data_IF_310691943968
#
_entry.id   IF_310691943968
#
_cell.length_a   1.000
_cell.length_b   1.000
_cell.length_c   1.000
_cell.angle_alpha   90.00
_cell.angle_beta   90.00
_cell.angle_gamma   90.00
#
_symmetry.space_group_name_H-M   'P 1'
#
loop_
_entity.id
_entity.type
_entity.pdbx_description
1 polymer ?
#
# COMPACT_ATOMS: atom_id res chain seq x y z
N UNK A 1 -21.95 34.99 -7.73
CA UNK A 1 -22.15 35.83 -5.93
C UNK A 1 -23.79 35.58 -6.00
N UNK A 2 -24.85 34.82 -6.75
CA UNK A 2 -25.68 34.35 -6.07
C UNK A 2 -25.75 32.70 -5.56
N UNK A 3 -24.74 32.11 -5.46
CA UNK A 3 -24.84 30.92 -4.96
C UNK A 3 -24.22 30.93 -2.99
N UNK A 4 -23.53 31.94 -2.85
CA UNK A 4 -23.08 32.03 -1.68
C UNK A 4 -24.28 32.90 -0.73
N UNK A 5 -24.77 33.56 -1.64
CA UNK A 5 -26.29 34.08 -1.08
C UNK A 5 -27.04 33.31 -0.69
N UNK A 6 -27.72 32.89 -1.37
CA UNK A 6 -28.30 31.55 -1.59
C UNK A 6 -28.42 30.57 -0.21
N UNK A 7 -27.17 30.43 0.15
CA UNK A 7 -26.77 29.24 1.23
C UNK A 7 -26.42 30.38 2.23
N UNK A 8 -26.23 31.29 2.63
CA UNK A 8 -25.97 31.96 4.01
C UNK A 8 -27.17 32.80 4.34
N UNK A 9 -28.10 33.60 3.43
CA UNK A 9 -29.95 34.28 3.45
C UNK A 9 -30.16 32.98 4.62
N UNK A 10 -30.38 31.65 4.27
CA UNK A 10 -31.21 31.11 5.27
C UNK A 10 -30.81 30.55 6.42
N UNK A 11 -28.95 30.97 6.84
CA UNK A 11 -28.81 30.33 8.27
C UNK A 11 -28.42 31.96 8.97
N UNK A 12 -28.40 32.94 8.57
CA UNK A 12 -28.35 34.43 9.04
C UNK A 12 -30.22 34.70 9.41
N UNK A 13 -30.71 33.94 8.85
CA UNK A 13 -32.38 34.45 9.10
C UNK A 13 -32.70 33.46 10.66
N UNK A 14 -32.16 32.73 10.84
CA UNK A 14 -31.99 31.57 11.81
C UNK A 14 -31.23 31.59 12.92
N UNK A 15 -30.21 32.47 12.87
CA UNK A 15 -29.59 32.52 13.73
C UNK A 15 -30.27 34.19 14.66
N UNK A 16 -31.28 34.79 13.88
CA UNK A 16 -31.72 35.78 14.43
C UNK A 16 -33.68 35.29 15.70
N UNK A 17 -33.50 33.94 15.48
CA UNK A 17 -34.82 33.15 15.94
C UNK A 17 -34.34 33.05 17.92
N UNK A 18 -34.51 33.45 18.37
CA UNK A 18 -33.52 32.44 19.54
C UNK A 18 -33.72 31.43 20.15
N UNK A 19 -33.94 30.24 19.35
CA UNK A 19 -34.25 28.81 19.44
C UNK A 19 -32.76 28.15 19.69
N UNK A 20 -31.90 28.10 20.22
CA UNK A 20 -31.13 27.43 20.07
C UNK A 20 -30.99 25.95 19.82
N UNK A 21 -32.37 25.23 20.51
CA UNK A 21 -32.92 23.94 20.55
C UNK A 21 -33.54 23.65 18.76
N UNK A 22 -33.26 24.55 17.99
CA UNK A 22 -33.53 24.32 16.93
C UNK A 22 -32.28 24.15 16.41
N UNK A 23 -30.84 24.26 16.48
CA UNK A 23 -29.57 24.27 15.76
C UNK A 23 -29.32 22.91 14.84
N UNK A 24 -30.04 21.79 15.36
CA UNK A 24 -29.81 20.02 14.88
C UNK A 24 -31.06 20.06 13.97
N UNK A 25 -32.05 21.16 14.00
CA UNK A 25 -32.75 20.55 12.66
C UNK A 25 -32.45 21.62 12.12
N UNK A 26 -32.07 23.18 11.92
CA UNK A 26 -31.47 23.84 10.90
C UNK A 26 -30.08 23.12 10.43
N UNK A 27 -29.23 22.61 10.54
CA UNK A 27 -27.91 21.29 10.46
C UNK A 27 -28.85 20.77 9.29
N UNK A 28 -29.80 19.84 9.53
CA UNK A 28 -30.57 18.79 8.92
C UNK A 28 -31.25 19.53 7.55
N UNK A 29 -31.43 20.54 7.20
CA UNK A 29 -32.16 21.41 6.51
C UNK A 29 -31.65 21.86 5.34
N UNK A 30 -30.21 22.38 6.08
CA UNK A 30 -29.24 22.76 5.74
C UNK A 30 -28.74 21.85 4.40
N UNK A 31 -28.38 20.91 5.21
CA UNK A 31 -27.77 19.20 4.64
C UNK A 31 -28.19 19.35 3.40
N UNK A 32 -29.79 19.24 3.28
CA UNK A 32 -30.62 18.34 2.95
C UNK A 32 -30.98 19.90 1.33
N UNK A 33 -30.42 20.81 2.17
CA UNK A 33 -30.96 21.92 0.26
C UNK A 33 -29.73 21.59 0.11
N UNK A 34 -28.38 21.35 0.55
CA UNK A 34 -26.92 21.71 -0.03
C UNK A 34 -26.80 20.03 -1.14
N UNK A 35 -27.40 19.04 -0.27
CA UNK A 35 -27.67 17.95 -1.56
C UNK A 35 -28.66 17.93 -2.50
N UNK A 36 -29.80 19.14 -2.54
CA UNK A 36 -30.46 19.23 -3.46
C UNK A 36 -29.73 20.01 -4.56
N UNK A 37 -29.27 20.66 -4.39
CA UNK A 37 -28.27 21.62 -5.30
C UNK A 37 -27.16 20.68 -5.62
N UNK A 38 -25.83 19.94 -5.27
CA UNK A 38 -25.52 18.64 -5.30
C UNK A 38 -26.05 17.75 -6.77
N UNK A 39 -27.11 17.79 -6.12
CA UNK A 39 -28.09 16.60 -7.00
C UNK A 39 -28.66 17.55 -8.45
N UNK A 40 -28.43 18.63 -8.35
CA UNK A 40 -29.05 19.55 -9.80
C UNK A 40 -27.41 19.41 -10.53
N UNK A 41 -26.65 19.71 -10.32
CA UNK A 41 -25.35 19.80 -10.41
C UNK A 41 -24.65 18.56 -11.35
N UNK A 42 -24.65 17.52 -10.53
CA UNK A 42 -24.87 16.45 -11.01
C UNK A 42 -26.07 16.14 -11.98
N UNK A 43 -26.99 16.05 -12.25
CA UNK A 43 -28.23 15.71 -13.02
C UNK A 43 -27.26 16.01 -14.58
N UNK A 44 -27.42 17.84 -14.08
CA UNK A 44 -26.73 18.65 -15.64
C UNK A 44 -25.30 18.16 -16.15
N UNK A 45 -24.45 17.48 -15.12
CA UNK A 45 -23.10 17.18 -15.64
C UNK A 45 -22.81 15.62 -16.46
N UNK A 46 -24.24 15.11 -15.49
CA UNK A 46 -24.18 13.68 -16.33
C UNK A 46 -24.86 13.92 -18.15
N UNK A 47 -25.58 14.31 -18.08
CA UNK A 47 -26.21 14.80 -19.10
C UNK A 47 -25.49 15.59 -19.69
N UNK A 48 -24.76 16.64 -19.94
CA UNK A 48 -23.36 16.79 -20.35
C UNK A 48 -22.12 15.52 -21.17
N UNK A 49 -22.11 14.89 -20.08
CA UNK A 49 -21.08 13.97 -20.43
C UNK A 49 -21.85 12.92 -21.25
N UNK A 50 -22.72 12.56 -21.24
CA UNK A 50 -23.74 12.04 -21.77
C UNK A 50 -23.77 12.17 -23.57
N UNK A 51 -23.86 13.62 -23.99
CA UNK A 51 -23.58 13.90 -25.06
C UNK A 51 -22.45 13.48 -26.07
N UNK A 52 -21.62 14.15 -25.23
CA UNK A 52 -19.66 13.26 -25.38
C UNK A 52 -19.93 11.71 -25.59
N UNK A 53 -20.27 11.15 -24.90
CA UNK A 53 -20.13 9.43 -24.85
C UNK A 53 -21.20 8.85 -26.21
N UNK A 54 -22.56 10.02 -26.30
CA UNK A 54 -23.42 9.19 -27.64
C UNK A 54 -22.63 9.18 -28.55
N UNK A 55 -21.57 10.85 -28.85
CA UNK A 55 -20.77 11.21 -30.51
C UNK A 55 -19.49 9.90 -30.27
N UNK A 56 -19.20 9.50 -29.38
CA UNK A 56 -17.83 8.04 -29.30
C UNK A 56 -18.43 7.05 -29.46
N UNK A 57 -19.41 6.77 -28.80
CA UNK A 57 -19.94 5.72 -28.75
C UNK A 57 -20.70 4.76 -30.13
N UNK A 58 -21.04 5.68 -30.98
CA UNK A 58 -21.56 5.50 -32.43
C UNK A 58 -20.35 4.58 -33.12
N UNK A 59 -19.36 4.16 -32.78
CA UNK A 59 -18.33 3.44 -33.21
C UNK A 59 -18.76 2.29 -32.51
N UNK A 60 -17.22 0.95 -33.09
CA UNK A 60 -17.54 -0.29 -33.39
C UNK A 60 -18.04 -1.26 -32.03
N UNK A 61 -18.07 -0.38 -30.81
CA UNK A 61 -18.75 -1.41 -29.33
C UNK A 61 -19.93 -2.13 -29.52
N UNK A 62 -20.64 -2.78 -30.36
CA UNK A 62 -21.49 -3.59 -30.48
C UNK A 62 -22.12 -3.95 -29.18
N UNK A 63 -21.60 -4.23 -27.98
CA UNK A 63 -21.72 -4.73 -26.97
C UNK A 63 -22.89 -4.37 -25.81
N UNK A 64 -22.91 -3.02 -26.02
CA UNK A 64 -24.35 -1.83 -25.19
C UNK A 64 -25.29 -1.67 -26.00
N UNK A 65 -26.39 -1.48 -25.46
CA UNK A 65 -27.72 -1.08 -26.25
C UNK A 65 -27.97 0.44 -25.20
N UNK A 66 -27.92 1.57 -25.57
CA UNK A 66 -28.65 2.40 -25.23
C UNK A 66 -30.34 2.20 -24.77
N UNK A 67 -30.42 2.75 -23.29
CA UNK A 67 -31.79 1.94 -22.54
C UNK A 67 -32.28 3.65 -22.25
N UNK A 68 -32.06 4.57 -22.45
CA UNK A 68 -32.18 6.10 -22.00
C UNK A 68 -32.21 6.38 -20.75
N UNK A 69 -32.23 7.99 -20.43
CA UNK A 69 -31.85 8.45 -18.69
C UNK A 69 -32.60 7.89 -18.20
N UNK A 70 -32.19 7.29 -17.20
CA UNK A 70 -33.03 6.57 -15.51
C UNK A 70 -32.03 7.48 -14.57
N UNK A 71 -33.69 7.43 -13.60
CA UNK A 71 -33.11 7.69 -12.27
C UNK A 71 -32.61 6.60 -11.33
N UNK A 72 -31.13 7.33 -11.18
CA UNK A 72 -30.14 6.09 -10.47
C UNK A 72 -29.71 7.08 -9.00
N UNK A 73 -30.10 5.62 -7.86
CA UNK A 73 -29.52 6.38 -6.85
C UNK A 73 -27.91 6.34 -6.37
N UNK A 74 -27.41 7.01 -6.17
CA UNK A 74 -26.13 7.38 -5.61
C UNK A 74 -25.92 7.70 -4.20
N UNK A 75 -24.91 7.25 -3.58
CA UNK A 75 -24.46 7.87 -2.64
C UNK A 75 -23.40 8.49 -2.46
N UNK A 76 -23.34 9.59 -1.74
CA UNK A 76 -22.30 10.81 -1.63
C UNK A 76 -21.39 10.78 -0.59
N UNK A 77 -20.13 11.74 -0.42
CA UNK A 77 -19.12 11.78 0.27
C UNK A 77 -19.76 11.31 2.05
N UNK A 78 -20.73 11.74 2.07
CA UNK A 78 -21.04 11.76 3.53
C UNK A 78 -22.22 11.03 4.24
N UNK A 79 -22.11 9.94 3.31
CA UNK A 79 -23.37 8.60 3.08
C UNK A 79 -24.89 8.89 2.77
N UNK A 80 -25.12 10.14 2.14
CA UNK A 80 -26.48 10.91 1.70
C UNK A 80 -26.77 10.01 0.35
N UNK A 81 -27.61 9.61 0.46
CA UNK A 81 -28.44 8.82 -0.59
C UNK A 81 -29.06 9.89 -1.52
N UNK A 82 -28.47 10.65 -2.87
CA UNK A 82 -29.09 11.24 -3.70
C UNK A 82 -29.65 10.32 -5.02
N UNK A 83 -30.51 10.66 -5.65
CA UNK A 83 -31.04 10.34 -7.36
C UNK A 83 -30.93 11.69 -8.64
N UNK A 84 -29.74 10.71 -9.06
CA UNK A 84 -29.68 11.35 -10.28
C UNK A 84 -29.65 10.87 -11.40
N UNK A 85 -30.00 11.57 -12.37
CA UNK A 85 -30.41 11.33 -13.94
C UNK A 85 -29.58 10.79 -15.08
N UNK A 86 -29.51 9.84 -15.01
CA UNK A 86 -27.80 9.53 -15.80
C UNK A 86 -28.30 8.29 -16.88
N UNK A 87 -27.84 8.70 -17.91
CA UNK A 87 -28.17 7.79 -19.15
C UNK A 87 -27.56 6.94 -18.82
N UNK A 88 -27.94 5.62 -19.40
CA UNK A 88 -28.34 3.75 -18.87
C UNK A 88 -27.33 3.50 -20.20
N UNK A 89 -27.10 2.53 -20.25
CA UNK A 89 -26.56 0.92 -21.11
C UNK A 89 -26.54 -0.21 -20.50
N UNK A 90 -27.12 -1.36 -21.64
CA UNK A 90 -27.34 -2.35 -21.20
C UNK A 90 -26.74 -3.49 -21.91
N UNK A 91 -25.89 -4.40 -21.10
CA UNK A 91 -25.07 -5.09 -22.18
C UNK A 91 -25.98 -6.19 -23.20
N UNK A 92 -25.51 -6.14 -24.67
CA UNK A 92 -26.22 -7.36 -24.79
C UNK A 92 -25.42 -8.45 -25.31
N UNK A 93 -25.86 -9.74 -24.63
CA UNK A 93 -24.78 -11.12 -24.92
C UNK A 93 -25.08 -11.11 -26.18
N UNK A 94 -24.03 -11.86 -26.51
CA UNK A 94 -23.71 -12.44 -28.03
C UNK A 94 -24.77 -13.60 -28.08
N UNK A 95 -25.48 -13.78 -29.50
CA UNK A 95 -26.37 -14.85 -29.60
C UNK A 95 -25.65 -15.98 -29.85
N UNK A 96 -25.60 -16.57 -28.54
CA UNK A 96 -25.05 -18.45 -28.01
C UNK A 96 -26.31 -19.26 -28.17
N UNK A 97 -26.40 -20.51 -28.59
CA UNK A 97 -27.13 -21.53 -28.55
C UNK A 97 -26.96 -22.18 -27.48
N UNK A 98 -28.02 -22.33 -26.56
CA UNK A 98 -27.84 -22.52 -25.13
C UNK A 98 -28.30 -22.13 -24.08
N UNK A 99 -28.65 -22.37 -22.72
CA UNK A 99 -29.10 -21.53 -21.57
C UNK A 99 -28.15 -20.01 -21.41
N UNK A 100 -28.84 -18.80 -21.56
CA UNK A 100 -28.04 -18.06 -21.30
C UNK A 100 -28.20 -17.32 -19.98
N UNK A 101 -27.52 -17.68 -19.28
CA UNK A 101 -27.35 -17.52 -17.59
C UNK A 101 -26.62 -16.67 -16.79
N UNK A 102 -25.28 -16.23 -17.50
CA UNK A 102 -24.23 -15.22 -17.17
C UNK A 102 -24.83 -14.09 -18.08
N UNK A 103 -24.80 -13.05 -17.57
CA UNK A 103 -24.18 -11.15 -17.97
C UNK A 103 -25.80 -10.93 -18.44
N UNK A 104 -27.03 -11.70 -17.97
CA UNK A 104 -27.97 -11.08 -18.70
C UNK A 104 -28.02 -10.03 -17.37
N UNK A 105 -28.56 -8.57 -17.62
CA UNK A 105 -29.00 -7.42 -16.89
C UNK A 105 -27.67 -6.48 -16.24
N UNK A 106 -26.13 -6.72 -17.09
CA UNK A 106 -25.39 -5.55 -16.61
C UNK A 106 -25.75 -4.10 -17.16
N UNK A 107 -25.69 -3.29 -16.27
CA UNK A 107 -25.95 -1.88 -16.65
C UNK A 107 -24.81 -1.23 -16.20
N UNK A 108 -24.40 -0.10 -17.08
CA UNK A 108 -23.30 0.55 -16.95
C UNK A 108 -24.44 2.37 -17.25
N UNK A 109 -23.27 2.95 -16.68
CA UNK A 109 -23.55 4.53 -16.61
C UNK A 109 -22.90 5.05 -16.59
N UNK A 110 -22.16 5.62 -18.32
CA UNK A 110 -21.06 5.87 -18.55
C UNK A 110 -20.86 7.64 -17.97
N UNK A 111 -21.66 8.39 -17.38
CA UNK A 111 -21.61 9.56 -16.90
C UNK A 111 -21.07 9.53 -16.12
N UNK A 112 -21.88 8.81 -14.91
CA UNK A 112 -21.39 8.33 -13.30
C UNK A 112 -20.07 7.29 -13.48
N UNK A 113 -19.56 6.87 -14.58
CA UNK A 113 -18.43 6.22 -14.32
C UNK A 113 -16.88 7.12 -14.60
N UNK A 114 -17.31 8.24 -15.81
CA UNK A 114 -16.48 9.33 -16.21
C UNK A 114 -16.12 10.22 -14.53
N UNK A 115 -17.24 10.58 -14.01
CA UNK A 115 -17.29 11.23 -12.61
C UNK A 115 -16.29 10.36 -11.46
N UNK A 116 -16.71 9.32 -11.94
CA UNK A 116 -15.71 8.10 -10.98
C UNK A 116 -16.77 7.46 -10.01
N UNK A 117 -18.01 7.60 -10.27
CA UNK A 117 -18.65 6.72 -9.30
C UNK A 117 -18.78 5.15 -9.56
N UNK A 118 -18.28 4.35 -8.47
CA UNK A 118 -18.27 2.89 -8.64
C UNK A 118 -18.99 2.02 -7.93
N UNK A 119 -19.66 1.61 -8.30
CA UNK A 119 -20.95 0.58 -7.95
C UNK A 119 -22.06 2.11 -7.40
N UNK A 120 -21.90 2.79 -7.57
CA UNK A 120 -23.34 4.24 -7.68
C UNK A 120 -22.62 4.87 -6.34
N UNK A 121 -21.71 4.98 -6.17
CA UNK A 121 -21.09 5.60 -4.64
C UNK A 121 -19.54 6.66 -5.48
N UNK A 122 -19.98 8.12 -4.86
CA UNK A 122 -19.24 8.56 -5.36
C UNK A 122 -17.36 8.53 -4.80
N UNK A 123 -16.33 9.20 -5.95
CA UNK A 123 -14.82 9.25 -5.55
C UNK A 123 -14.68 9.33 -4.00
N UNK A 124 -14.94 10.08 -3.49
CA UNK A 124 -14.61 10.63 -2.15
C UNK A 124 -15.26 9.56 -1.18
N UNK A 125 -16.77 8.92 -1.49
CA UNK A 125 -17.57 8.36 -0.01
C UNK A 125 -16.57 7.44 -0.48
N UNK A 126 -15.84 6.40 -1.80
CA UNK A 126 -15.08 5.36 -1.56
C UNK A 126 -13.79 5.39 -1.04
N UNK A 127 -12.84 6.99 -1.33
CA UNK A 127 -11.44 6.90 -0.73
C UNK A 127 -11.96 7.13 0.80
N UNK A 128 -13.18 8.01 1.48
CA UNK A 128 -13.11 8.02 3.19
C UNK A 128 -13.62 6.79 3.64
N UNK A 129 -13.90 5.61 3.17
CA UNK A 129 -14.81 4.88 3.59
C UNK A 129 -13.66 3.55 3.19
N UNK A 130 -12.18 3.02 2.24
CA UNK A 130 -11.34 2.63 2.19
C UNK A 130 -10.26 2.85 3.00
N UNK A 131 -10.41 4.58 3.21
CA UNK A 131 -9.12 5.28 4.12
C UNK A 131 -9.03 4.45 5.36
N UNK A 132 -10.48 4.29 6.12
CA UNK A 132 -10.98 3.82 6.80
C UNK A 132 -10.58 2.66 7.05
N UNK A 133 -10.77 1.92 6.28
CA UNK A 133 -10.65 0.35 5.97
C UNK A 133 -9.15 -0.26 6.20
N UNK A 134 -8.18 0.65 5.98
CA UNK A 134 -6.85 0.66 5.73
C UNK A 134 -6.16 0.85 6.97
N UNK A 135 -6.70 1.96 7.67
CA UNK A 135 -6.14 3.00 8.38
C UNK A 135 -6.72 1.89 10.42
N UNK A 136 -7.87 1.52 9.99
CA UNK A 136 -8.77 0.40 11.40
C UNK A 136 -8.03 -0.67 11.62
N UNK A 137 -7.83 -1.41 12.45
CA UNK A 137 -7.31 -3.05 12.92
C UNK A 137 -8.38 -3.80 11.96
N UNK A 138 -9.49 -3.48 11.88
CA UNK A 138 -10.62 -4.43 11.68
C UNK A 138 -12.15 -3.47 10.67
N UNK A 139 -12.65 -4.34 9.92
CA UNK A 139 -13.51 -3.68 8.95
C UNK A 139 -14.33 -3.40 9.82
N UNK A 140 -14.58 -3.97 11.21
CA UNK A 140 -15.72 -3.48 12.05
C UNK A 140 -15.30 -2.66 12.58
N UNK A 141 -14.35 -2.30 13.60
CA UNK A 141 -13.79 -0.61 13.76
C UNK A 141 -13.88 0.41 13.14
N UNK A 142 -13.28 0.07 11.59
CA UNK A 142 -13.96 0.78 10.79
C UNK A 142 -15.23 1.52 10.56
N UNK A 143 -16.43 0.47 10.29
CA UNK A 143 -17.86 0.62 10.43
C UNK A 143 -18.00 1.47 11.55
N UNK A 144 -17.66 0.97 12.62
CA UNK A 144 -17.87 1.80 14.19
C UNK A 144 -17.13 3.57 14.00
N UNK A 145 -16.14 3.76 13.37
CA UNK A 145 -15.58 5.14 13.44
C UNK A 145 -16.16 5.89 12.15
N UNK A 146 -16.94 5.20 11.03
CA UNK A 146 -17.56 5.84 10.49
C UNK A 146 -18.93 5.95 10.65
N UNK A 147 -19.40 5.67 11.56
CA UNK A 147 -20.88 5.91 12.66
C UNK A 147 -20.94 7.22 12.89
N UNK A 148 -19.95 7.22 13.64
CA UNK A 148 -19.39 8.39 14.40
C UNK A 148 -19.77 9.79 13.42
N UNK A 149 -19.27 9.37 12.02
CA UNK A 149 -19.29 10.64 11.19
C UNK A 149 -20.50 10.88 10.17
N UNK A 150 -21.34 9.98 11.20
CA UNK A 150 -22.85 10.24 10.84
C UNK A 150 -22.68 8.95 9.09
N UNK A 151 -21.91 8.24 8.52
CA UNK A 151 -21.47 7.04 7.66
C UNK A 151 -21.56 6.25 7.73
N UNK A 152 -23.06 5.43 7.43
CA UNK A 152 -23.34 4.01 7.92
C UNK A 152 -23.10 3.12 6.73
N UNK A 153 -22.32 2.45 7.09
CA UNK A 153 -22.07 1.29 5.90
C UNK A 153 -21.62 0.21 7.13
N UNK A 154 -22.29 -0.83 6.47
CA UNK A 154 -21.63 -2.63 7.16
C UNK A 154 -20.27 -2.40 7.20
N UNK A 155 -19.26 -3.61 7.85
CA UNK A 155 -18.19 -4.19 7.88
C UNK A 155 -18.24 -4.73 6.59
N UNK A 156 -19.20 -5.88 6.13
CA UNK A 156 -19.47 -6.33 4.80
C UNK A 156 -18.79 -5.75 3.69
N UNK A 157 -19.54 -4.65 3.83
CA UNK A 157 -19.92 -2.99 2.42
C UNK A 157 -18.40 -2.92 2.46
N UNK A 158 -17.68 -2.52 3.76
CA UNK A 158 -16.76 -2.01 3.61
C UNK A 158 -15.73 -2.94 2.99
N UNK A 159 -15.44 -4.10 3.54
CA UNK A 159 -14.98 -4.77 3.27
C UNK A 159 -15.03 -5.42 1.41
N UNK A 160 -15.97 -5.47 0.61
CA UNK A 160 -16.08 -5.72 -0.28
C UNK A 160 -15.75 -4.35 -1.18
N UNK A 161 -16.08 -2.97 -0.59
CA UNK A 161 -15.44 -1.65 -0.89
C UNK A 161 -13.73 -2.04 -1.34
N UNK A 162 -13.52 -1.90 -0.39
CA UNK A 162 -11.64 -2.30 -0.03
C UNK A 162 -11.23 -2.79 -0.97
N UNK A 163 -11.53 -4.11 -1.53
CA UNK A 163 -11.27 -5.17 -2.64
C UNK A 163 -11.63 -4.80 -3.67
N UNK A 164 -12.71 -4.12 -4.20
CA UNK A 164 -12.91 -3.58 -5.81
C UNK A 164 -12.30 -2.15 -5.81
N UNK A 165 -12.16 -1.47 -4.64
CA UNK A 165 -10.88 -0.46 -4.47
C UNK A 165 -9.46 -0.49 -5.16
N UNK A 166 -9.15 -1.16 -4.34
CA UNK A 166 -7.99 -2.02 -4.47
C UNK A 166 -7.74 -2.49 -5.85
N UNK A 167 -8.79 -3.25 -6.54
CA UNK A 167 -8.56 -4.15 -7.76
C UNK A 167 -8.94 -3.33 -9.15
N UNK A 168 -8.94 -1.65 -8.44
CA UNK A 168 -8.48 -0.45 -9.98
C UNK A 168 -6.78 -0.27 -9.94
N UNK A 169 -6.25 -0.51 -9.03
CA UNK A 169 -4.91 0.10 -8.97
C UNK A 169 -4.00 -1.55 -9.22
N UNK A 170 -3.93 -2.66 -8.83
CA UNK A 170 -3.27 -3.66 -9.13
C UNK A 170 -2.83 -3.87 -10.43
N UNK A 171 -3.67 -4.06 -11.36
CA UNK A 171 -3.19 -4.23 -12.59
C UNK A 171 -1.75 -3.58 -12.97
N UNK A 172 -1.99 -1.70 -12.91
CA UNK A 172 -0.55 -1.36 -12.80
C UNK A 172 -0.26 -0.59 -12.12
N UNK A 173 -0.05 -1.39 -11.10
CA UNK A 173 0.16 -0.88 -9.30
C UNK A 173 1.80 -0.15 -9.32
N UNK A 174 2.86 -0.36 -10.09
CA UNK A 174 3.72 0.37 -9.76
C UNK A 174 3.67 2.07 -10.71
N UNK A 175 2.62 1.89 -11.78
CA UNK A 175 2.70 3.34 -12.45
C UNK A 175 1.15 3.85 -11.66
N UNK A 176 0.80 3.31 -10.54
CA UNK A 176 -0.24 4.07 -10.32
C UNK A 176 0.27 4.50 -8.73
N UNK A 177 1.56 4.08 -8.33
CA UNK A 177 1.83 4.54 -7.35
C UNK A 177 3.02 5.45 -6.85
N UNK A 178 3.23 5.75 -8.63
CA UNK A 178 4.37 6.93 -8.85
C UNK A 178 3.89 8.21 -9.40
N UNK A 179 4.27 9.39 -8.61
CA UNK A 179 4.18 10.75 -8.94
C UNK A 179 5.20 11.34 -9.86
N UNK A 180 6.10 10.58 -10.62
CA UNK A 180 6.78 11.45 -11.49
C UNK A 180 8.18 11.99 -10.52
N UNK A 181 8.46 12.33 -9.13
CA UNK A 181 9.42 12.91 -8.51
C UNK A 181 10.46 11.90 -8.60
N UNK A 182 10.38 10.48 -8.95
CA UNK A 182 11.61 9.08 -8.41
C UNK A 182 12.31 10.08 -10.03
N UNK A 183 12.00 10.44 -11.23
CA UNK A 183 12.77 10.62 -11.98
C UNK A 183 14.46 12.03 -12.04
N UNK A 184 13.91 12.46 -10.71
CA UNK A 184 15.46 13.68 -10.37
C UNK A 184 16.47 13.10 -10.46
N UNK A 185 17.38 13.59 -10.70
CA UNK A 185 18.82 13.73 -10.88
C UNK A 185 19.49 13.44 -9.37
N UNK A 186 20.91 12.93 -9.27
CA UNK A 186 21.47 12.98 -8.31
C UNK A 186 20.63 12.87 -6.33
N UNK A 187 19.77 12.04 -6.91
CA UNK A 187 19.18 11.20 -5.44
C UNK A 187 20.15 9.72 -4.71
N UNK A 188 20.17 10.22 -3.46
CA UNK A 188 20.60 9.42 -2.20
C UNK A 188 19.24 8.88 -2.08
N UNK A 189 19.76 7.48 -2.33
CA UNK A 189 18.48 6.28 -2.70
C UNK A 189 18.91 5.28 -1.20
N UNK A 190 17.90 4.78 -0.87
CA UNK A 190 18.15 4.07 0.28
C UNK A 190 16.89 2.94 0.02
N UNK A 191 17.25 1.59 -0.33
CA UNK A 191 16.57 0.50 -0.42
C UNK A 191 16.83 -0.25 0.81
N UNK A 192 15.23 -0.63 0.77
CA UNK A 192 15.47 -1.69 2.78
C UNK A 192 13.97 -2.77 1.75
N UNK A 193 14.20 -3.83 2.47
CA UNK A 193 13.54 -4.97 2.34
C UNK A 193 13.41 -6.33 3.88
N UNK A 194 12.33 -6.38 3.72
CA UNK A 194 12.33 -7.33 5.01
C UNK A 194 10.87 -8.43 4.35
N UNK A 195 10.88 -9.24 5.14
CA UNK A 195 9.95 -10.63 5.70
C UNK A 195 8.60 -10.09 6.66
N UNK A 196 7.87 -9.95 6.31
CA UNK A 196 6.89 -9.91 7.56
C UNK A 196 6.20 -11.66 8.24
N UNK A 197 5.22 -11.73 9.03
CA UNK A 197 4.58 -12.99 9.03
C UNK A 197 3.02 -12.52 9.03
N UNK A 198 1.97 -13.84 8.53
CA UNK A 198 0.57 -13.39 8.56
C UNK A 198 0.17 -14.79 8.78
N UNK A 199 -1.10 -15.13 9.47
CA UNK A 199 -1.81 -16.29 8.74
C UNK A 199 -3.05 -16.35 7.88
N UNK A 200 -2.74 -17.15 6.71
CA UNK A 200 -3.48 -17.49 5.82
C UNK A 200 -4.57 -18.73 6.36
N UNK A 201 -5.84 -18.54 5.24
CA UNK A 201 -7.03 -19.51 5.23
C UNK A 201 -6.88 -19.98 4.00
N UNK A 202 -6.86 -21.35 4.16
CA UNK A 202 -6.93 -21.96 2.67
C UNK A 202 -8.65 -22.51 2.49
N UNK A 203 -8.63 -22.23 1.50
CA UNK A 203 -10.22 -22.42 1.07
C UNK A 203 -10.26 -23.64 1.04
N UNK A 204 -11.61 -23.99 2.01
CA UNK A 204 -11.83 -25.56 1.86
C UNK A 204 -12.70 -25.90 0.40
N UNK A 205 -12.46 -27.07 -0.61
CA UNK A 205 -12.92 -26.54 -1.80
C UNK A 205 -14.10 -27.76 -1.59
N UNK A 206 -14.14 -28.75 -0.36
CA UNK A 206 -15.52 -29.07 0.17
C UNK A 206 -16.03 -29.07 1.31
N UNK A 207 -17.92 -28.27 0.71
CA UNK A 207 -18.66 -28.25 1.39
C UNK A 207 -19.30 -29.38 1.58
N UNK A 208 -18.87 -29.93 3.29
CA UNK A 208 -19.79 -31.06 3.65
C UNK A 208 -21.14 -30.72 4.02
N UNK A 209 -21.98 -31.41 3.43
CA UNK A 209 -23.42 -30.73 3.63
C UNK A 209 -23.64 -31.08 4.81
N UNK A 210 -23.21 -31.93 5.95
CA UNK A 210 -24.03 -31.81 6.80
C UNK A 210 -23.17 -30.97 8.21
N UNK A 211 -22.30 -30.15 7.77
CA UNK A 211 -21.58 -29.71 8.89
C UNK A 211 -22.17 -27.82 8.25
N UNK A 212 -22.48 -27.29 9.44
CA UNK A 212 -22.72 -25.68 9.11
C UNK A 212 -21.83 -24.89 9.53
N UNK A 213 -20.49 -25.58 9.94
CA UNK A 213 -19.32 -24.42 10.39
C UNK A 213 -18.56 -24.87 9.01
N UNK A 214 -17.93 -23.77 8.29
CA UNK A 214 -16.53 -24.00 7.55
C UNK A 214 -15.74 -23.94 8.31
N UNK A 215 -14.79 -25.84 8.30
CA UNK A 215 -13.44 -25.37 8.50
C UNK A 215 -12.25 -25.23 8.30
N UNK A 216 -11.62 -24.32 8.44
CA UNK A 216 -10.02 -24.02 7.54
C UNK A 216 -8.96 -24.36 8.17
N UNK A 217 -7.87 -24.32 7.38
CA UNK A 217 -6.57 -24.65 8.22
C UNK A 217 -5.80 -23.33 8.15
N UNK A 218 -5.80 -23.46 9.37
CA UNK A 218 -4.11 -21.94 9.10
C UNK A 218 -3.36 -21.89 8.74
N UNK A 219 -2.57 -20.96 8.34
CA UNK A 219 -0.95 -21.60 7.39
C UNK A 219 0.19 -20.15 8.03
N UNK A 220 1.03 -19.95 8.28
CA UNK A 220 2.00 -19.10 8.43
C UNK A 220 2.35 -18.88 7.22
N UNK A 221 2.20 -17.66 6.41
CA UNK A 221 2.99 -16.87 5.12
C UNK A 221 3.79 -15.75 5.57
N UNK A 222 4.62 -15.55 4.78
CA UNK A 222 5.80 -14.27 4.74
C UNK A 222 5.32 -13.62 3.62
N UNK A 223 4.56 -12.67 3.85
CA UNK A 223 4.57 -11.11 2.74
C UNK A 223 5.73 -10.62 3.14
N UNK A 224 6.50 -10.16 1.85
CA UNK A 224 7.84 -9.51 2.05
C UNK A 224 7.21 -8.15 1.51
N UNK A 225 7.72 -7.39 2.21
CA UNK A 225 8.07 -5.67 2.25
C UNK A 225 9.05 -5.22 1.96
N UNK A 226 9.62 -3.92 1.01
CA UNK A 226 10.47 -3.00 0.56
C UNK A 226 10.04 -1.97 0.72
N UNK A 227 11.06 -0.93 0.73
CA UNK A 227 10.73 0.45 0.82
C UNK A 227 12.15 0.78 -0.18
N UNK A 228 11.58 2.39 -0.79
CA UNK A 228 13.00 2.54 -1.55
C UNK A 228 12.69 4.43 -0.75
N UNK A 229 13.40 4.91 -0.20
CA UNK A 229 13.64 6.26 0.45
C UNK A 229 14.86 6.82 0.03
N UNK A 230 14.21 8.27 -0.25
CA UNK A 230 15.23 9.21 -1.15
C UNK A 230 15.58 10.44 0.54
N UNK A 231 17.19 10.09 0.60
CA UNK A 231 17.20 10.89 1.71
C UNK A 231 18.34 12.21 0.80
N UNK A 232 17.87 12.89 1.98
CA UNK A 232 18.80 14.23 1.78
C UNK A 232 20.30 13.97 2.70
N UNK A 233 21.14 15.19 2.64
CA UNK A 233 22.08 15.29 3.21
C UNK A 233 22.56 15.06 4.63
N UNK A 234 21.78 14.70 5.59
CA UNK A 234 21.62 14.80 6.60
C UNK A 234 21.52 13.09 7.28
N UNK A 235 21.05 12.92 5.97
CA UNK A 235 20.21 11.39 5.86
C UNK A 235 19.07 11.10 6.18
N UNK A 236 18.07 12.05 6.70
CA UNK A 236 16.69 12.21 6.64
C UNK A 236 15.79 11.79 5.58
N UNK A 237 14.83 11.92 5.55
CA UNK A 237 13.66 11.55 4.17
C UNK A 237 13.58 13.03 3.36
N UNK A 238 14.37 13.29 2.37
CA UNK A 238 13.75 13.82 1.17
C UNK A 238 12.18 14.36 1.35
N UNK A 239 11.69 15.93 1.23
CA UNK A 239 10.07 15.97 1.08
C UNK A 239 9.84 15.94 -0.05
N UNK A 240 10.80 15.98 -1.17
CA UNK A 240 10.47 16.45 -2.24
C UNK A 240 10.34 14.91 -3.34
N UNK A 241 10.75 13.83 -2.91
CA UNK A 241 10.32 12.21 -3.17
C UNK A 241 9.69 11.75 -1.73
N UNK A 242 7.72 11.21 -2.18
CA UNK A 242 7.36 10.64 -0.79
C UNK A 242 8.24 9.55 -1.11
N UNK A 243 8.21 8.68 0.10
CA UNK A 243 8.56 7.47 0.54
C UNK A 243 7.81 6.32 -0.61
N UNK A 244 8.39 5.61 -1.07
CA UNK A 244 8.11 4.23 -1.92
C UNK A 244 7.73 3.27 -0.70
N UNK A 245 6.45 2.70 -0.25
CA UNK A 245 5.96 1.73 0.09
C UNK A 245 5.46 0.69 -0.47
N UNK A 246 5.97 -0.88 -0.17
CA UNK A 246 5.11 -1.68 -1.65
C UNK A 246 5.53 -2.77 -0.89
N UNK A 247 4.38 -4.39 -0.73
CA UNK A 247 4.54 -5.23 -0.31
C UNK A 247 3.85 -6.48 -1.09
N UNK A 248 4.23 -7.77 -1.10
CA UNK A 248 3.54 -8.82 -1.94
C UNK A 248 3.09 -10.13 -0.36
N UNK A 249 2.61 -11.22 -0.81
CA UNK A 249 2.42 -12.46 -0.54
C UNK A 249 3.15 -13.34 -1.18
N UNK A 250 3.43 -12.80 -2.73
CA UNK A 250 4.32 -13.95 -3.37
C UNK A 250 6.21 -13.86 -2.82
N UNK A 251 6.43 -15.29 -3.48
CA UNK A 251 8.05 -15.30 -3.31
C UNK A 251 9.04 -14.21 -3.43
N UNK A 252 10.55 -14.56 -2.47
CA UNK A 252 11.75 -13.41 -2.85
C UNK A 252 12.12 -13.44 -4.23
N UNK A 253 11.68 -14.12 -4.92
CA UNK A 253 12.31 -13.76 -6.76
C UNK A 253 11.10 -12.99 -6.99
N UNK A 254 10.06 -13.46 -7.01
CA UNK A 254 8.75 -11.47 -7.48
C UNK A 254 9.13 -11.13 -6.70
N UNK A 255 9.13 -10.46 -5.56
CA UNK A 255 9.64 -9.62 -4.58
C UNK A 255 10.51 -8.50 -5.18
N UNK A 256 11.33 -9.35 -5.46
CA UNK A 256 12.84 -8.62 -6.35
C UNK A 256 12.61 -8.39 -7.56
N UNK A 257 11.20 -9.29 -8.60
CA UNK A 257 11.01 -8.53 -9.93
C UNK A 257 10.25 -7.15 -9.87
N UNK A 258 8.98 -7.13 -8.46
CA UNK A 258 8.49 -6.17 -8.30
C UNK A 258 9.05 -4.82 -8.23
N UNK A 259 10.17 -4.79 -7.38
CA UNK A 259 11.03 -3.72 -6.90
C UNK A 259 12.14 -3.55 -8.03
N UNK A 260 12.33 -4.61 -8.86
CA UNK A 260 13.04 -4.05 -9.99
C UNK A 260 12.24 -2.86 -11.47
N UNK A 261 11.12 -3.34 -10.98
CA UNK A 261 10.02 -2.62 -12.09
C UNK A 261 9.33 -1.34 -11.16
N UNK A 262 10.05 -0.69 -9.73
CA UNK A 262 9.62 0.40 -9.35
C UNK A 262 10.83 1.23 -9.52
N UNK A 263 12.30 0.45 -9.30
CA UNK A 263 13.27 1.14 -9.45
C UNK A 263 13.71 1.60 -11.20
N UNK A 264 13.20 0.67 -11.76
CA UNK A 264 13.78 1.18 -13.19
C UNK A 264 12.51 2.71 -13.61
N UNK A 265 11.86 3.55 -12.73
CA UNK A 265 11.29 4.73 -12.89
C UNK A 265 12.22 5.83 -11.77
N UNK A 266 13.22 5.48 -10.97
CA UNK A 266 14.40 6.12 -10.75
C UNK A 266 15.20 6.57 -11.71
N UNK A 267 15.95 7.29 -11.27
CA UNK A 267 16.94 7.80 -12.51
C UNK A 267 18.18 7.20 -11.60
N UNK A 268 18.46 5.92 -11.09
CA UNK A 268 19.57 5.68 -11.13
C UNK A 268 21.22 5.80 -10.79
N UNK A 269 21.38 5.99 -12.79
CA UNK A 269 22.67 5.80 -13.14
C UNK A 269 22.92 7.51 -12.79
N UNK A 270 22.17 8.27 -12.59
CA UNK A 270 22.89 10.12 -11.85
C UNK A 270 22.25 9.87 -10.24
N UNK A 271 22.27 8.36 -9.58
CA UNK A 271 22.14 8.85 -7.65
C UNK A 271 23.12 8.90 -7.12
N UNK A 272 23.29 9.96 -6.79
CA UNK A 272 24.76 10.16 -5.63
C UNK A 272 25.33 9.54 -4.74
N UNK A 273 23.87 8.33 -4.53
CA UNK A 273 23.94 6.97 -3.31
C UNK A 273 23.34 6.11 -3.58
N UNK A 274 23.46 4.82 -3.35
CA UNK A 274 22.47 3.94 -3.89
C UNK A 274 22.96 2.85 -2.81
N UNK A 275 21.77 2.61 -1.76
CA UNK A 275 22.49 1.71 -0.51
C UNK A 275 20.83 1.10 -0.35
N UNK A 276 21.70 -0.45 -0.31
CA UNK A 276 20.50 -2.07 -0.36
C UNK A 276 20.94 -1.78 1.17
N UNK A 277 19.97 -2.20 1.99
CA UNK A 277 19.98 -2.42 3.18
C UNK A 277 19.02 -3.60 3.82
N UNK A 278 19.34 -4.72 4.51
CA UNK A 278 18.36 -6.21 4.23
C UNK A 278 19.13 -6.84 5.63
N UNK A 279 18.43 -7.70 6.34
CA UNK A 279 18.55 -9.02 7.19
C UNK A 279 19.98 -9.71 6.54
N UNK A 280 20.68 -10.48 7.01
CA UNK A 280 21.41 -11.56 6.26
C UNK A 280 21.10 -13.09 5.69
N UNK A 281 19.96 -13.45 5.10
CA UNK A 281 19.26 -13.86 4.59
C UNK A 281 20.20 -14.20 3.14
N UNK A 282 20.35 -15.14 2.89
CA UNK A 282 20.89 -15.61 1.46
C UNK A 282 19.80 -15.35 0.34
N UNK A 283 18.34 -15.77 0.35
CA UNK A 283 17.54 -15.12 -0.16
C UNK A 283 17.03 -13.48 -0.61
N UNK A 284 18.08 -12.81 -0.27
CA UNK A 284 17.90 -11.65 -0.48
C UNK A 284 19.03 -11.60 -1.17
N UNK A 285 20.30 -11.56 -0.81
CA UNK A 285 21.60 -11.67 -1.63
C UNK A 285 21.48 -12.42 -2.80
N UNK A 286 21.62 -13.28 -3.10
CA UNK A 286 21.22 -13.62 -4.29
C UNK A 286 20.09 -13.80 -5.10
N UNK A 287 19.35 -12.56 -5.14
CA UNK A 287 18.42 -11.79 -6.15
C UNK A 287 18.64 -10.69 -6.36
N UNK A 288 19.58 -9.79 -5.27
CA UNK A 288 20.21 -8.09 -5.39
C UNK A 288 21.03 -8.19 -6.53
N UNK A 289 22.51 -8.93 -6.60
CA UNK A 289 23.22 -8.59 -7.51
C UNK A 289 22.71 -8.60 -8.68
N UNK A 290 21.93 -9.87 -9.46
CA UNK A 290 21.33 -10.36 -11.13
C UNK A 290 20.47 -9.41 -10.81
N UNK A 291 19.52 -8.23 -9.96
CA UNK A 291 18.70 -7.51 -10.87
C UNK A 291 19.41 -5.91 -10.94
N UNK A 292 20.26 -5.69 -9.97
CA UNK A 292 21.67 -4.16 -9.81
C UNK A 292 22.17 -4.28 -11.54
N UNK A 293 22.40 -5.94 -11.81
CA UNK A 293 23.17 -5.90 -13.41
C UNK A 293 21.99 -5.43 -14.09
N UNK A 294 20.86 -6.10 -14.17
CA UNK A 294 19.59 -5.82 -15.38
C UNK A 294 19.74 -4.12 -15.04
N UNK A 295 19.58 -3.55 -14.40
CA UNK A 295 19.35 -1.96 -14.23
C UNK A 295 20.46 -1.79 -14.60
N UNK A 296 21.37 -2.19 -14.80
CA UNK A 296 22.89 -1.13 -15.23
C UNK A 296 23.60 -0.78 -14.34
N UNK A 297 23.20 -1.05 -12.87
CA UNK A 297 23.89 -0.43 -11.80
C UNK A 297 25.23 -0.97 -11.42
N UNK A 298 26.33 -0.72 -11.12
CA UNK A 298 27.34 -1.07 -10.89
C UNK A 298 28.25 -0.85 -9.41
N UNK A 299 27.99 0.53 -9.03
CA UNK A 299 27.69 1.22 -7.99
C UNK A 299 26.55 1.36 -7.08
N UNK A 300 26.95 0.36 -6.01
CA UNK A 300 25.80 0.59 -4.63
C UNK A 300 26.62 -0.02 -3.30
N UNK A 301 25.95 0.39 -2.61
CA UNK A 301 26.69 -0.56 -1.33
C UNK A 301 25.53 -1.33 -0.24
N UNK A 302 26.09 -2.39 -0.49
CA UNK A 302 25.10 -4.03 0.05
C UNK A 302 25.50 -3.63 1.51
N UNK A 303 24.66 -3.70 2.72
CA UNK A 303 25.14 -3.30 3.86
C UNK A 303 24.11 -4.57 4.85
N UNK A 304 24.38 -4.90 5.54
CA UNK A 304 23.67 -6.13 6.58
C UNK A 304 23.06 -5.27 7.84
N UNK A 305 21.89 -5.28 8.25
CA UNK A 305 21.57 -4.30 9.12
C UNK A 305 22.13 -4.84 10.42
N UNK A 306 22.64 -3.74 11.15
CA UNK A 306 23.17 -3.82 12.26
C UNK A 306 23.09 -4.18 13.51
N UNK A 307 21.47 -4.61 13.70
CA UNK A 307 20.73 -5.17 14.93
C UNK A 307 20.55 -6.62 14.59
N UNK A 308 20.36 -7.15 13.46
CA UNK A 308 20.24 -8.29 13.06
C UNK A 308 21.62 -8.94 12.67
N UNK A 309 22.81 -8.37 12.40
CA UNK A 309 24.62 -8.81 12.53
C UNK A 309 24.68 -9.04 13.95
N UNK A 310 24.41 -7.98 14.74
CA UNK A 310 24.14 -7.58 16.27
C UNK A 310 23.45 -9.23 16.73
N UNK A 311 22.54 -9.49 16.70
CA UNK A 311 21.27 -10.86 17.18
C UNK A 311 22.18 -12.24 16.65
N UNK A 312 23.13 -12.29 15.63
CA UNK A 312 23.51 -13.23 15.00
C UNK A 312 24.51 -13.49 16.03
N UNK A 313 25.33 -12.44 16.12
CA UNK A 313 26.71 -12.63 16.59
C UNK A 313 26.45 -12.78 17.88
N UNK A 314 25.30 -12.71 18.87
CA UNK A 314 25.12 -12.90 20.18
C UNK A 314 24.85 -14.08 20.51
N UNK A 315 24.37 -15.08 19.42
CA UNK A 315 24.22 -16.82 19.23
C UNK A 315 25.62 -17.13 19.43
N UNK A 316 26.47 -16.19 18.76
CA UNK A 316 28.11 -17.03 19.01
C UNK A 316 28.07 -16.64 20.25
N UNK A 317 28.23 -15.14 20.89
CA UNK A 317 28.76 -15.21 22.09
C UNK A 317 28.28 -15.68 23.09
N UNK A 318 26.87 -16.24 23.28
CA UNK A 318 26.50 -16.65 23.80
C UNK A 318 27.31 -18.39 24.08
N UNK A 319 27.27 -18.99 23.17
CA UNK A 319 27.86 -20.13 23.11
C UNK A 319 29.63 -19.85 23.49
N UNK A 320 30.72 -18.92 23.53
CA UNK A 320 31.84 -18.78 24.26
C UNK A 320 31.55 -18.35 25.69
N UNK A 321 30.21 -17.89 26.22
CA UNK A 321 29.84 -17.49 27.10
C UNK A 321 29.31 -18.11 28.47
N UNK A 322 28.49 -19.97 27.86
CA UNK A 322 28.22 -20.90 28.56
C UNK A 322 28.45 -21.05 29.98
N UNK A 323 29.97 -21.12 30.10
CA UNK A 323 30.80 -21.15 31.51
C UNK A 323 31.77 -20.44 32.08
N UNK A 324 31.14 -18.59 31.73
CA UNK A 324 32.15 -17.61 32.12
C UNK A 324 31.45 -17.03 33.04
N UNK A 325 31.89 -16.60 33.79
CA UNK A 325 31.75 -15.70 35.03
C UNK A 325 31.57 -14.32 34.13
N UNK A 326 29.92 -13.54 35.16
CA UNK A 326 29.47 -11.74 34.59
C UNK A 326 30.50 -11.25 33.71
N UNK A 327 31.56 -10.96 34.58
CA UNK A 327 32.24 -10.38 34.11
C UNK A 327 33.47 -10.61 32.86
N UNK A 328 33.87 -12.08 32.54
CA UNK A 328 34.80 -12.24 31.48
C UNK A 328 33.77 -12.17 30.30
N UNK A 329 32.17 -12.94 30.58
CA UNK A 329 31.37 -12.82 29.56
C UNK A 329 30.85 -11.34 28.66
N UNK A 330 31.52 -10.28 29.84
CA UNK A 330 31.25 -9.05 28.74
C UNK A 330 32.02 -8.42 28.52
N UNK A 331 33.03 -8.52 28.73
CA UNK A 331 34.45 -8.67 27.84
C UNK A 331 34.57 -8.94 26.58
N UNK A 332 34.48 -10.59 26.89
CA UNK A 332 34.17 -11.06 25.53
C UNK A 332 33.37 -10.57 24.20
N UNK A 333 32.10 -10.15 25.04
CA UNK A 333 30.92 -9.23 24.09
C UNK A 333 31.45 -8.00 23.63
N UNK A 334 31.93 -7.46 24.48
CA UNK A 334 32.80 -6.03 24.08
C UNK A 334 33.50 -5.87 22.97
N UNK A 335 34.48 -6.97 22.81
CA UNK A 335 35.20 -7.15 22.07
C UNK A 335 34.92 -8.15 20.72
N UNK A 336 33.97 -8.56 21.02
CA UNK A 336 33.32 -9.42 19.70
C UNK A 336 32.13 -7.94 18.94
N UNK A 337 31.48 -7.44 19.48
CA UNK A 337 30.72 -6.21 19.14
C UNK A 337 32.32 -5.15 18.19
N UNK A 338 33.13 -4.99 18.93
CA UNK A 338 34.14 -3.71 18.27
C UNK A 338 34.48 -4.57 16.96
N UNK A 339 35.15 -5.92 16.86
CA UNK A 339 35.21 -6.60 16.00
C UNK A 339 33.95 -6.51 15.04
N UNK A 340 33.14 -6.62 15.15
CA UNK A 340 31.72 -6.41 14.23
C UNK A 340 31.64 -5.24 13.68
N UNK A 341 32.02 -4.07 14.36
CA UNK A 341 31.85 -2.50 14.02
C UNK A 341 32.76 -2.22 13.10
N UNK A 342 33.89 -2.75 13.13
CA UNK A 342 35.25 -2.98 12.36
C UNK A 342 35.14 -3.74 11.36
N UNK A 343 34.26 -4.15 11.32
CA UNK A 343 33.93 -5.71 10.17
C UNK A 343 35.12 -6.81 10.31
N UNK A 344 35.87 -6.78 10.79
CA UNK A 344 37.17 -7.72 11.49
C UNK A 344 36.21 -8.79 11.55
N UNK A 345 36.40 -9.49 10.45
CA UNK A 345 36.17 -10.95 11.08
C UNK A 345 36.92 -11.93 11.08
N UNK A 346 37.52 -11.61 10.33
CA UNK A 346 39.19 -12.50 10.87
C UNK A 346 39.78 -13.00 12.47
N UNK A 347 39.55 -11.33 13.09
CA UNK A 347 39.75 -11.03 14.35
C UNK A 347 38.52 -11.76 14.76
N UNK A 348 37.61 -11.97 14.49
CA UNK A 348 36.35 -12.76 15.47
C UNK A 348 36.95 -14.57 15.61
N UNK A 349 37.02 -14.67 14.41
CA UNK A 349 37.38 -15.88 13.70
C UNK A 349 38.54 -16.36 15.13
N UNK A 350 39.69 -15.65 15.24
CA UNK A 350 40.83 -15.80 16.01
C UNK A 350 40.25 -15.49 17.12
N UNK A 351 39.62 -14.81 17.84
CA UNK A 351 38.74 -14.87 19.15
C UNK A 351 38.03 -15.73 19.72
N UNK A 352 37.36 -16.06 18.76
CA UNK A 352 37.13 -17.77 18.83
C UNK A 352 37.64 -19.19 18.92
N UNK A 353 38.78 -18.93 18.13
CA UNK A 353 39.88 -20.10 18.55
C UNK A 353 40.89 -20.15 19.45
N UNK A 354 40.86 -18.53 20.03
CA UNK A 354 41.92 -18.63 21.55
C UNK A 354 40.74 -19.00 22.64
N UNK A 355 39.75 -18.57 22.34
CA UNK A 355 38.92 -19.22 23.38
C UNK A 355 38.52 -20.38 23.72
N UNK A 356 38.46 -21.13 22.36
CA UNK A 356 38.13 -22.69 22.47
C UNK A 356 39.27 -23.21 22.50
N UNK A 357 40.96 -22.61 22.56
CA UNK A 357 42.03 -23.30 21.96
C UNK A 357 41.97 -24.87 23.07
N UNK A 358 40.93 -25.13 24.10
CA UNK A 358 41.25 -26.55 25.17
C UNK A 358 40.08 -26.91 25.07
N UNK A 359 39.12 -26.32 24.38
CA UNK A 359 37.83 -27.14 24.39
C UNK A 359 36.55 -27.42 22.91
N UNK A 360 37.02 -28.95 22.58
CA UNK A 360 36.55 -28.41 21.23
C UNK A 360 35.32 -28.24 20.97
N UNK A 361 34.33 -29.09 22.04
CA UNK A 361 32.84 -28.64 21.98
C UNK A 361 32.70 -26.94 22.00
N UNK A 362 31.89 -26.68 21.10
CA UNK A 362 31.27 -25.76 20.48
C UNK A 362 31.85 -24.73 19.78
N UNK A 363 33.45 -24.99 19.67
CA UNK A 363 34.35 -24.20 18.77
C UNK A 363 33.39 -24.29 16.93
N UNK A 364 33.25 -25.68 16.93
CA UNK A 364 32.85 -25.99 15.51
C UNK A 364 31.68 -25.25 15.23
N UNK A 365 30.81 -25.53 15.92
CA UNK A 365 29.54 -24.51 15.97
C UNK A 365 29.62 -23.13 15.64
N UNK A 366 30.21 -22.56 16.19
CA UNK A 366 30.64 -21.14 16.22
C UNK A 366 31.24 -20.50 15.26
N UNK A 367 32.52 -20.74 14.62
CA UNK A 367 33.30 -20.97 13.51
C UNK A 367 32.00 -21.02 12.68
N UNK A 368 31.58 -22.03 12.47
CA UNK A 368 30.54 -22.44 10.79
C UNK A 368 29.28 -21.39 11.20
N UNK A 369 28.46 -20.76 11.99
CA UNK A 369 28.04 -19.81 12.40
C UNK A 369 28.56 -18.39 11.67
N UNK A 370 30.03 -17.95 11.92
CA UNK A 370 30.92 -16.59 11.72
C UNK A 370 30.38 -17.11 9.98
N UNK A 371 31.14 -17.91 9.91
CA UNK A 371 31.59 -18.68 8.62
C UNK A 371 30.45 -18.69 7.49
N UNK A 372 29.11 -18.94 7.88
CA UNK A 372 27.95 -18.80 7.19
C UNK A 372 26.97 -17.39 7.09
N UNK A 373 27.15 -16.53 8.16
CA UNK A 373 26.46 -15.25 8.07
C UNK A 373 27.05 -13.74 7.56
N UNK A 374 28.89 -14.36 8.05
CA UNK A 374 29.73 -12.76 7.72
C UNK A 374 30.39 -13.49 6.99
N UNK A 375 30.14 -14.35 5.86
CA UNK A 375 30.88 -14.21 4.79
C UNK A 375 31.42 -13.31 3.67
N UNK A 376 30.51 -12.11 3.74
CA UNK A 376 31.15 -11.06 2.79
C UNK A 376 30.87 -9.82 4.04
N UNK A 377 32.35 -9.96 4.64
CA UNK A 377 33.07 -8.99 5.42
C UNK A 377 32.79 -6.95 4.69
N UNK A 378 33.46 -7.08 3.46
CA UNK A 378 32.75 -5.42 2.88
C UNK A 378 31.32 -4.80 3.71
N UNK A 379 29.93 -6.23 3.50
CA UNK A 379 28.36 -5.68 4.13
C UNK A 379 28.86 -5.59 5.47
N UNK A 380 29.67 -5.95 6.29
CA UNK A 380 29.50 -5.55 8.03
C UNK A 380 30.28 -4.51 8.34
N UNK A 381 31.40 -3.52 7.17
CA UNK A 381 32.43 -3.01 7.80
C UNK A 381 31.49 -1.58 8.19
N UNK A 382 31.10 -1.42 9.60
CA UNK A 382 29.63 -0.47 10.01
C UNK A 382 30.64 0.82 10.05
N UNK A 383 31.68 0.85 10.70
CA UNK A 383 32.65 2.03 11.19
C UNK A 383 33.18 3.17 9.46
N UNK A 384 33.42 1.94 8.84
CA UNK A 384 33.70 2.95 7.26
C UNK A 384 32.08 2.92 6.50
N UNK A 385 31.50 2.53 6.99
CA UNK A 385 30.08 2.78 6.27
C UNK A 385 29.24 4.15 6.86
N UNK A 386 29.70 4.66 8.42
CA UNK A 386 29.25 5.85 9.23
C UNK A 386 30.28 6.54 8.98
N UNK A 387 31.29 6.46 8.71
CA UNK A 387 32.15 7.57 8.15
C UNK A 387 31.77 8.27 6.87
N UNK A 388 30.99 7.77 6.07
CA UNK A 388 30.57 7.75 4.25
C UNK A 388 29.25 8.43 4.88
N UNK A 389 28.35 8.24 5.75
CA UNK A 389 27.05 8.87 6.10
C UNK A 389 25.99 7.53 5.11
N UNK A 390 26.28 6.32 4.99
CA UNK A 390 25.88 5.65 4.86
C UNK A 390 24.71 4.50 5.56
N UNK A 391 23.85 4.41 5.71
CA UNK A 391 22.42 3.82 6.68
C UNK A 391 22.97 2.69 7.06
N UNK A 392 23.21 2.28 8.03
CA UNK A 392 23.49 0.91 8.50
C UNK A 392 22.37 0.52 9.69
N UNK A 393 21.36 0.89 9.70
CA UNK A 393 20.26 0.25 10.73
C UNK A 393 18.88 0.17 9.47
N UNK A 394 17.86 -1.34 9.36
CA UNK A 394 16.85 -0.96 8.73
C UNK A 394 15.71 -0.59 9.30
N UNK A 395 15.59 0.19 10.39
CA UNK A 395 15.03 0.55 11.46
C UNK A 395 13.42 1.34 10.50
N UNK A 396 13.73 1.97 9.16
CA UNK A 396 12.67 2.00 8.20
C UNK A 396 11.56 0.71 8.08
N UNK A 397 12.04 -0.28 7.44
CA UNK A 397 11.07 -1.12 7.01
C UNK A 397 10.72 -2.21 8.12
N UNK A 398 11.35 -2.28 9.16
CA UNK A 398 11.11 -2.67 10.51
C UNK A 398 9.90 -2.31 10.89
N UNK A 399 9.68 -0.65 10.81
CA UNK A 399 8.61 -0.21 11.19
C UNK A 399 7.65 0.01 9.88
N UNK A 400 8.03 -0.09 9.24
CA UNK A 400 6.92 -0.48 7.97
C UNK A 400 6.33 -1.71 8.12
N UNK A 401 7.06 -2.93 9.09
CA UNK A 401 6.18 -4.05 8.62
C UNK A 401 5.33 -4.51 10.32
N UNK A 402 5.74 -3.46 10.64
CA UNK A 402 4.98 -3.14 12.16
C UNK A 402 3.70 -2.31 11.56
N UNK A 403 3.78 -1.78 11.34
CA UNK A 403 2.80 -0.46 10.74
C UNK A 403 2.08 -1.31 9.45
N UNK A 404 2.29 -1.76 8.80
CA UNK A 404 2.10 -2.37 7.49
C UNK A 404 1.03 -3.80 7.88
N UNK A 405 2.02 -4.76 7.85
CA UNK A 405 1.41 -6.34 8.73
C UNK A 405 1.23 -6.39 9.96
N UNK A 406 1.67 -6.05 10.82
CA UNK A 406 1.48 -6.72 12.12
C UNK A 406 0.28 -5.84 13.28
N UNK A 407 -0.26 -4.55 12.86
CA UNK A 407 -1.27 -3.76 13.24
C UNK A 407 -2.36 -3.94 12.37
N UNK A 408 -2.25 -5.23 11.25
CA UNK A 408 -3.15 -4.73 10.32
C UNK A 408 -3.81 -6.12 10.19
N UNK A 409 -2.56 -6.92 9.53
CA UNK A 409 -2.70 -8.65 9.34
C UNK A 409 -2.79 -9.50 10.08
N UNK A 410 -2.43 -9.36 11.68
CA UNK A 410 -1.92 -10.22 12.69
C UNK A 410 -2.58 -9.60 14.00
N UNK A 411 -3.66 -10.64 14.34
CA UNK A 411 -4.41 -10.27 15.18
C UNK A 411 -5.54 -11.85 15.74
N UNK A 412 -5.82 -12.24 17.17
CA UNK A 412 -6.40 -13.38 17.54
C UNK A 412 -7.72 -13.18 16.13
N UNK A 413 -7.77 -14.33 15.88
CA UNK A 413 -8.96 -14.61 14.90
C UNK A 413 -8.63 -13.99 13.58
N UNK A 414 -7.65 -13.19 13.26
CA UNK A 414 -7.66 -13.22 11.75
C UNK A 414 -6.96 -13.72 10.85
N UNK A 415 -6.96 -14.27 9.93
CA UNK A 415 -6.94 -14.92 8.80
C UNK A 415 -7.31 -14.30 7.38
N UNK A 416 -6.27 -14.48 6.42
CA UNK A 416 -6.59 -13.82 5.52
C UNK A 416 -6.63 -14.97 4.29
N UNK A 417 -6.91 -14.63 3.35
CA UNK A 417 -6.85 -14.91 1.39
C UNK A 417 -6.14 -14.25 1.37
N UNK A 418 -5.06 -14.93 0.21
CA UNK A 418 -4.13 -14.70 -0.15
C UNK A 418 -4.15 -13.27 -0.90
N UNK A 419 -5.22 -13.79 -2.03
CA UNK A 419 -5.45 -12.78 -2.94
C UNK A 419 -6.13 -11.08 -2.11
N UNK A 420 -7.00 -11.51 -0.90
CA UNK A 420 -7.45 -10.30 -0.27
C UNK A 420 -6.18 -9.60 0.56
N UNK A 421 -5.21 -10.62 1.06
CA UNK A 421 -4.02 -9.58 1.92
C UNK A 421 -3.66 -8.88 0.62
N UNK A 422 -2.64 -9.25 -0.15
CA UNK A 422 -2.49 -8.84 -1.39
C UNK A 422 -2.91 -7.54 -1.60
N UNK A 423 -4.15 -7.14 -1.92
CA UNK A 423 -5.01 -5.95 -1.64
C UNK A 423 -5.12 -5.28 -0.91
N UNK A 424 -4.91 -5.53 0.55
CA UNK A 424 -4.83 -4.53 2.17
C UNK A 424 -3.30 -4.40 1.80
N UNK A 425 -2.35 -5.43 1.75
CA UNK A 425 -0.91 -4.99 1.81
C UNK A 425 -0.67 -3.55 0.54
N UNK A 426 -1.22 -3.82 -0.47
CA UNK A 426 -1.10 -2.99 -1.65
C UNK A 426 -1.60 -0.96 -0.79
N UNK A 427 -3.08 -1.20 -0.55
CA UNK A 427 -3.45 -0.18 -0.62
C UNK A 427 -2.98 0.58 0.98
N UNK A 428 -2.94 -0.55 1.79
CA UNK A 428 -2.33 0.23 3.18
C UNK A 428 -0.51 0.67 3.19
N UNK A 429 0.47 -0.03 1.87
CA UNK A 429 1.35 0.77 1.90
C UNK A 429 1.68 2.01 0.97
N UNK A 430 0.24 2.05 0.60
CA UNK A 430 0.63 3.49 -0.39
C UNK A 430 -0.49 4.65 0.37
N UNK A 431 -1.59 4.39 1.34
CA UNK A 431 -2.05 4.82 2.61
C UNK A 431 -0.92 5.13 3.54
N UNK A 432 0.16 4.73 4.22
CA UNK A 432 1.85 4.66 5.08
C UNK A 432 2.36 5.89 4.38
N UNK A 433 2.75 5.48 2.71
CA UNK A 433 3.98 5.89 2.29
C UNK A 433 3.28 7.56 1.75
N UNK A 434 1.74 7.68 2.32
CA UNK A 434 1.40 8.89 1.79
C UNK A 434 0.68 9.61 0.50
N UNK A 435 0.70 8.24 -0.64
CA UNK A 435 0.68 8.83 -2.20
C UNK A 435 -0.65 7.87 -1.81
N UNK A 436 -1.58 8.02 -1.08
CA UNK A 436 -2.91 7.85 -1.11
C UNK A 436 -3.77 8.93 -2.52
N UNK A 437 -3.14 10.32 -2.09
CA UNK A 437 -3.80 11.20 -3.45
C UNK A 437 -2.87 11.10 -4.86
N UNK A 438 -1.67 10.67 -4.83
CA UNK A 438 -1.43 9.99 -5.96
C UNK A 438 -2.45 8.81 -6.90
N UNK A 439 -2.93 7.61 -5.75
CA UNK A 439 -3.46 6.77 -6.56
C UNK A 439 -5.05 7.69 -6.92
N UNK A 440 -5.76 8.83 -6.50
CA UNK A 440 -6.67 9.58 -6.77
C UNK A 440 -6.43 10.05 -8.02
N UNK A 441 -5.19 10.53 -8.40
CA UNK A 441 -5.14 11.43 -9.20
C UNK A 441 -4.58 10.82 -10.59
N UNK A 442 -3.99 9.82 -10.74
CA UNK A 442 -4.08 8.07 -11.49
C UNK A 442 -5.35 7.97 -12.10
N UNK A 443 -6.37 7.50 -10.62
CA UNK A 443 -7.62 6.88 -11.30
C UNK A 443 -8.60 8.46 -12.54
N UNK A 444 -8.09 9.50 -11.92
CA UNK A 444 -8.92 10.41 -12.59
C UNK A 444 -8.27 10.72 -14.04
N UNK A 445 -6.83 10.97 -14.43
CA UNK A 445 -6.09 10.66 -15.42
C UNK A 445 -6.80 9.85 -16.41
N UNK A 446 -6.74 8.30 -16.04
CA UNK A 446 -6.67 7.23 -16.48
C UNK A 446 -8.40 7.34 -16.97
N UNK A 447 -9.28 7.82 -16.31
CA UNK A 447 -10.97 8.08 -16.61
C UNK A 447 -11.26 8.55 -17.89
N UNK A 448 -10.27 10.08 -17.54
CA UNK A 448 -9.85 11.18 -18.67
C UNK A 448 -9.78 10.45 -20.33
N UNK A 449 -8.80 9.93 -20.03
CA UNK A 449 -7.83 9.19 -21.28
C UNK A 449 -8.59 8.18 -21.38
N UNK A 450 -9.68 7.27 -21.03
CA UNK A 450 -10.80 6.50 -21.27
C UNK A 450 -11.89 6.93 -22.10
N UNK A 451 -12.06 8.31 -21.93
CA UNK A 451 -13.08 8.49 -22.56
C UNK A 451 -12.89 10.41 -23.72
N UNK A 452 -11.32 10.15 -23.83
CA UNK A 452 -10.16 10.65 -24.41
C UNK A 452 -10.74 12.44 -24.00
N UNK A 453 -11.03 12.97 -23.31
CA UNK A 453 -10.75 14.13 -22.28
C UNK A 453 -9.52 14.33 -22.14
N UNK A 454 -9.23 15.62 -22.55
CA UNK A 454 -7.64 16.42 -22.32
C UNK A 454 -8.34 17.40 -21.25
N UNK A 455 -7.43 17.64 -20.43
CA UNK A 455 -7.65 18.47 -19.28
C UNK A 455 -8.13 19.87 -19.79
N UNK A 456 -7.62 20.48 -20.84
CA UNK A 456 -7.46 21.65 -21.75
C UNK A 456 -8.79 21.65 -22.44
N UNK A 457 -10.07 20.44 -22.93
CA UNK A 457 -11.21 20.67 -23.24
C UNK A 457 -11.97 21.08 -22.02
N UNK A 458 -11.87 21.18 -21.05
CA UNK A 458 -12.46 20.90 -19.46
C UNK A 458 -12.69 22.16 -19.19
N UNK A 459 -11.57 23.10 -19.63
CA UNK A 459 -11.47 24.80 -19.27
C UNK A 459 -11.72 25.14 -20.47
N UNK A 460 -11.97 25.26 -21.27
CA UNK A 460 -12.13 25.63 -22.69
C UNK A 460 -13.83 26.08 -22.70
N UNK A 461 -14.85 24.86 -22.35
CA UNK A 461 -16.33 24.40 -22.15
C UNK A 461 -16.86 24.93 -21.05
N UNK A 462 -15.95 25.59 -20.21
CA UNK A 462 -16.70 26.33 -18.85
C UNK A 462 -16.52 27.83 -19.15
N UNK A 463 -15.73 28.85 -19.80
CA UNK A 463 -15.92 30.03 -20.29
C UNK A 463 -16.85 29.96 -21.38
#
# INVERSE_FOLDING_TARGET
>A
MNVITTLVNPFCHSISSRELSHWEKMEEEWVKKMQQELQACLDVLSCLLFLKEILKTKGPEKKYKYAGVRSVRVTLMNGSKVVVKSPTFIFIPPKRRGPQTANKGVVRHPGLELLGFLDKKSPEFLSTVVRSAVSNPSFQAASEELSFRRIFVSHEQIRILTYRYADLFLGERVENSLDGSEKQAGLNIEITIDGGRTRMREDYKKKNKRRKKTTYKGKWREPILFSIRVLNKKGELAQEVPQLLDATMKNWKNAFVLLEKYLEHYNLKEATKITFLADGSNSIWSNLDPMMKRLGISEYKSVVDYMHAKQNLNIVIDMMNKKQTKAAGKKTREKMYELLWKGDINGMKENIDTFFSSKRRGKKAALNKINNYFEHHERFAYEKLTEKDYPIGSGSVESAIRRVINMKLKGNGIFWLEKNCEKMLYLRCQFLAGRWNTLQDKLEERRLNTYGINELDILEDAC
#
